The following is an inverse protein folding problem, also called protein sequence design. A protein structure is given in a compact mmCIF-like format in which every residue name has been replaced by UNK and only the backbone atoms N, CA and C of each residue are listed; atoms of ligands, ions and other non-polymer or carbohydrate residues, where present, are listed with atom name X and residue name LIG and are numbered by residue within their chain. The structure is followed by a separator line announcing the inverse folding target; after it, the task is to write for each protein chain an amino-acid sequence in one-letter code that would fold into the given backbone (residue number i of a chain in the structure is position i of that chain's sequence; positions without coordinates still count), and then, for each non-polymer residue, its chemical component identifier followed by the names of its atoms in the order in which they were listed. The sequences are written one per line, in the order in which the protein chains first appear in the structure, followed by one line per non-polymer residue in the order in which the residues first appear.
data_IF_561703733254
#
_entry.id   IF_561703733254
#
_cell.length_a   1.000
_cell.length_b   1.000
_cell.length_c   1.000
_cell.angle_alpha   90.00
_cell.angle_beta   90.00
_cell.angle_gamma   90.00
#
_symmetry.space_group_name_H-M   'P 1'
#
loop_
_entity.id
_entity.type
_entity.pdbx_description
1 polymer ?
#
# COMPACT_ATOMS: atom_id res chain seq x y z
N UNK A 1 88.73 17.78 -40.02
CA UNK A 1 88.13 18.10 -41.05
C UNK A 1 87.05 17.13 -41.80
N UNK A 2 85.72 17.77 -41.74
CA UNK A 2 84.39 17.68 -42.27
C UNK A 2 83.82 16.25 -42.21
N UNK A 3 82.63 16.31 -41.02
CA UNK A 3 81.67 15.02 -40.72
C UNK A 3 80.59 15.05 -42.04
N UNK A 4 80.80 14.30 -43.05
CA UNK A 4 79.08 14.32 -43.80
C UNK A 4 79.12 12.45 -43.76
N UNK A 5 77.53 12.32 -43.03
CA UNK A 5 76.46 11.28 -43.04
C UNK A 5 75.25 11.42 -43.23
N UNK A 6 74.09 11.32 -44.14
CA UNK A 6 72.85 12.05 -44.06
C UNK A 6 72.29 10.84 -43.80
N UNK A 7 71.30 10.99 -43.25
CA UNK A 7 69.73 10.85 -43.11
C UNK A 7 69.24 9.28 -43.53
N UNK A 8 68.34 8.80 -42.80
CA UNK A 8 67.58 7.41 -42.75
C UNK A 8 66.65 7.79 -43.41
N UNK A 9 65.67 6.31 -44.26
CA UNK A 9 64.60 6.27 -44.44
C UNK A 9 63.76 4.81 -43.98
N UNK A 10 63.01 5.65 -42.62
CA UNK A 10 62.39 4.85 -41.99
C UNK A 10 61.19 4.37 -43.06
N UNK A 11 60.63 3.09 -43.25
CA UNK A 11 59.43 3.05 -44.07
C UNK A 11 58.09 2.59 -42.94
N UNK A 12 57.27 3.66 -43.02
CA UNK A 12 55.93 3.84 -42.08
C UNK A 12 54.99 2.81 -42.87
N UNK A 13 54.86 1.71 -42.55
CA UNK A 13 53.51 0.49 -42.49
C UNK A 13 52.36 1.14 -41.26
N UNK A 14 51.41 1.65 -42.40
CA UNK A 14 49.90 2.33 -42.48
C UNK A 14 49.47 0.91 -41.83
N UNK A 15 48.93 0.82 -40.66
CA UNK A 15 47.91 -0.18 -40.10
C UNK A 15 46.77 0.89 -40.53
N UNK A 16 45.84 -0.14 -41.21
CA UNK A 16 44.14 0.33 -41.10
C UNK A 16 43.56 -0.51 -40.95
N UNK A 17 43.23 0.37 -39.51
CA UNK A 17 41.83 -0.10 -38.45
C UNK A 17 40.50 -0.16 -39.55
N UNK A 18 40.51 -1.96 -39.75
CA UNK A 18 38.85 -2.03 -40.56
C UNK A 18 38.01 -1.90 -38.89
N UNK A 19 37.19 -0.57 -39.87
CA UNK A 19 36.39 -0.12 -38.77
C UNK A 19 34.96 -1.37 -38.84
N UNK A 20 34.94 -2.30 -37.69
CA UNK A 20 33.73 -2.98 -37.36
C UNK A 20 32.32 -2.23 -37.39
N UNK A 21 31.13 -2.68 -37.99
CA UNK A 21 30.24 -2.07 -38.40
C UNK A 21 29.46 -2.25 -36.45
N UNK A 22 29.45 -1.06 -35.68
CA UNK A 22 28.89 -1.34 -34.76
C UNK A 22 27.09 -1.76 -34.69
N UNK A 23 27.03 -2.86 -34.21
CA UNK A 23 25.27 -3.42 -34.54
C UNK A 23 24.47 -2.48 -33.34
N UNK A 24 23.87 -1.67 -34.47
CA UNK A 24 22.99 -1.20 -33.20
C UNK A 24 21.98 -2.12 -32.32
N UNK A 25 22.07 -2.19 -31.84
CA UNK A 25 21.07 -2.61 -30.33
C UNK A 25 19.50 -2.03 -30.75
N UNK A 26 18.64 -2.55 -31.71
CA UNK A 26 17.76 -1.69 -31.22
C UNK A 26 16.94 -1.49 -29.98
N UNK A 27 16.85 -0.18 -29.73
CA UNK A 27 16.36 0.00 -28.45
C UNK A 27 14.83 -0.52 -28.39
N UNK A 28 14.49 -1.33 -27.95
CA UNK A 28 13.04 -1.83 -27.06
C UNK A 28 11.82 -0.41 -27.42
N UNK A 29 11.17 -0.65 -28.63
CA UNK A 29 10.04 0.47 -28.65
C UNK A 29 9.92 1.38 -27.70
N UNK A 30 10.12 3.07 -28.21
CA UNK A 30 10.26 3.68 -26.96
C UNK A 30 8.36 4.05 -26.71
N UNK A 31 8.32 3.84 -25.82
CA UNK A 31 7.37 4.25 -24.57
C UNK A 31 6.85 5.43 -24.76
N UNK A 32 7.02 6.17 -26.02
CA UNK A 32 7.08 7.69 -26.15
C UNK A 32 5.43 8.09 -26.05
N UNK A 33 4.40 7.36 -26.33
CA UNK A 33 3.14 7.19 -25.65
C UNK A 33 2.90 7.73 -24.66
N UNK A 34 3.71 7.08 -23.75
CA UNK A 34 2.43 6.54 -22.31
C UNK A 34 2.70 7.93 -21.50
N UNK A 35 1.23 8.31 -21.39
CA UNK A 35 0.84 9.40 -20.79
C UNK A 35 0.33 9.29 -18.88
N UNK A 36 -0.02 10.60 -18.28
CA UNK A 36 -0.70 10.23 -16.89
C UNK A 36 -1.71 9.87 -16.98
N UNK A 37 -2.71 10.51 -17.87
CA UNK A 37 -4.21 10.23 -18.22
C UNK A 37 -4.33 8.94 -18.30
N UNK A 38 -3.79 8.48 -19.33
CA UNK A 38 -4.39 7.47 -20.09
C UNK A 38 -3.61 6.05 -19.12
N UNK A 39 -2.02 5.89 -19.04
CA UNK A 39 -1.89 4.99 -18.68
C UNK A 39 -1.04 4.86 -17.07
N UNK A 40 -0.71 6.21 -16.46
CA UNK A 40 -0.02 5.95 -15.25
C UNK A 40 -1.24 6.24 -13.97
N UNK A 41 -2.08 6.76 -14.32
CA UNK A 41 -3.67 7.05 -13.29
C UNK A 41 -3.82 6.06 -13.04
N UNK A 42 -4.45 5.16 -13.75
CA UNK A 42 -5.32 3.63 -13.59
C UNK A 42 -4.53 2.65 -12.53
N UNK A 43 -2.56 2.73 -12.48
CA UNK A 43 -1.75 1.88 -12.10
C UNK A 43 -1.89 2.21 -10.62
N UNK A 44 -1.72 4.02 -10.54
CA UNK A 44 -1.62 5.01 -9.00
C UNK A 44 -2.90 4.30 -8.33
N UNK A 45 -3.96 4.59 -9.16
CA UNK A 45 -5.27 4.62 -8.21
C UNK A 45 -5.33 2.86 -7.74
N UNK A 46 -5.22 2.14 -8.88
CA UNK A 46 -5.28 0.74 -7.82
C UNK A 46 -4.22 0.51 -7.15
N UNK A 47 -2.95 0.82 -7.28
CA UNK A 47 -1.70 0.03 -6.50
C UNK A 47 -0.97 1.06 -5.40
N UNK A 48 -1.86 2.23 -5.26
CA UNK A 48 -0.92 3.34 -5.02
C UNK A 48 -2.01 4.53 -4.23
N UNK A 49 -3.12 4.87 -4.71
CA UNK A 49 -3.93 5.83 -4.07
C UNK A 49 -4.69 5.48 -2.30
N UNK A 50 -4.91 3.93 -2.81
CA UNK A 50 -5.24 3.49 -1.26
C UNK A 50 -4.25 4.36 0.22
N UNK A 51 -3.45 4.43 -0.06
CA UNK A 51 -2.48 4.94 0.69
C UNK A 51 -1.89 6.52 0.57
N UNK A 52 -1.72 6.79 -0.85
CA UNK A 52 -1.56 8.12 -1.28
C UNK A 52 -2.11 9.06 -1.57
N UNK A 53 -3.47 9.24 -0.80
CA UNK A 53 -4.30 10.17 -0.61
C UNK A 53 -4.06 11.14 0.39
N UNK A 54 -4.75 12.40 0.28
CA UNK A 54 -5.37 13.54 1.44
C UNK A 54 -5.62 12.56 2.42
N UNK A 55 -4.98 12.98 3.75
CA UNK A 55 -5.78 12.07 5.42
C UNK A 55 -5.84 10.68 5.36
N UNK A 56 -4.69 10.17 4.05
CA UNK A 56 -4.19 8.39 4.52
C UNK A 56 -2.81 8.52 4.90
N UNK A 57 -2.28 7.19 4.49
CA UNK A 57 -1.12 6.52 5.24
C UNK A 57 -0.03 7.11 4.85
N UNK A 58 0.79 7.53 3.79
CA UNK A 58 1.34 8.19 2.91
C UNK A 58 1.65 9.99 2.82
N UNK A 59 2.57 10.47 3.15
CA UNK A 59 2.99 11.52 3.21
C UNK A 59 3.01 12.34 1.55
N UNK A 60 2.27 12.22 0.95
CA UNK A 60 2.23 12.65 -0.31
C UNK A 60 1.12 11.86 -1.13
N UNK A 61 0.48 12.69 -1.62
CA UNK A 61 -0.84 12.44 -2.54
C UNK A 61 -0.49 12.26 -3.66
N UNK A 62 -1.03 11.14 -4.49
CA UNK A 62 -0.89 10.53 -6.16
C UNK A 62 -1.75 11.03 -6.75
N UNK A 63 -3.24 11.59 -6.35
CA UNK A 63 -4.60 11.46 -7.08
C UNK A 63 -4.34 12.70 -7.92
N UNK A 64 -3.77 13.97 -8.25
CA UNK A 64 -3.70 14.46 -9.32
C UNK A 64 -2.13 14.52 -10.00
N UNK A 65 -2.33 15.09 -11.94
CA UNK A 65 -1.27 14.91 -12.43
C UNK A 65 -0.21 15.81 -11.60
N UNK A 66 -0.45 17.36 -10.88
CA UNK A 66 0.09 18.10 -10.37
C UNK A 66 0.72 18.24 -8.96
N UNK A 67 0.11 17.17 -7.94
CA UNK A 67 0.78 16.00 -7.49
C UNK A 67 1.64 15.06 -7.58
N UNK A 68 1.34 14.36 -8.69
CA UNK A 68 2.61 13.14 -9.36
C UNK A 68 3.56 13.40 -9.86
N UNK A 69 3.36 14.48 -10.22
CA UNK A 69 4.05 14.82 -11.48
C UNK A 69 5.86 15.37 -11.22
N UNK A 70 5.85 16.01 -9.56
CA UNK A 70 7.24 16.41 -8.94
C UNK A 70 8.05 15.25 -8.39
N UNK A 71 7.25 13.72 -8.69
CA UNK A 71 7.73 12.62 -7.86
C UNK A 71 8.07 11.55 -8.90
N UNK A 72 7.41 11.76 -10.07
CA UNK A 72 7.63 10.94 -11.11
C UNK A 72 9.35 10.12 -11.24
N UNK A 73 10.56 10.50 -11.07
CA UNK A 73 11.51 10.02 -10.75
C UNK A 73 11.35 8.99 -9.56
N UNK A 74 10.90 9.70 -8.31
CA UNK A 74 11.27 8.51 -7.32
C UNK A 74 10.16 7.54 -7.18
N UNK A 75 9.09 7.45 -8.18
CA UNK A 75 8.14 6.50 -8.63
C UNK A 75 9.02 5.33 -9.19
N UNK A 76 9.48 6.03 -10.14
CA UNK A 76 9.98 5.22 -11.09
C UNK A 76 11.16 4.20 -10.51
N UNK A 77 12.02 5.30 -9.78
CA UNK A 77 13.27 4.15 -8.43
C UNK A 77 12.46 3.21 -7.50
N UNK A 78 11.20 4.09 -7.20
CA UNK A 78 11.09 2.77 -5.97
C UNK A 78 10.26 1.44 -6.55
N UNK A 79 9.26 2.03 -7.63
CA UNK A 79 8.11 0.46 -8.13
C UNK A 79 9.68 -0.26 -9.30
N UNK A 80 10.85 0.10 -9.64
CA UNK A 80 11.44 -0.29 -10.25
C UNK A 80 12.09 -1.60 -8.61
N UNK A 81 12.47 -1.21 -8.09
CA UNK A 81 13.18 -2.07 -6.82
C UNK A 81 12.25 -2.57 -5.93
N UNK A 82 10.94 -2.64 -6.62
CA UNK A 82 9.62 -3.25 -5.75
C UNK A 82 10.04 -4.93 -5.05
N UNK A 83 10.73 -5.95 -5.32
CA UNK A 83 11.46 -6.58 -4.62
C UNK A 83 12.08 -6.56 -3.48
N UNK A 84 12.41 -5.05 -3.05
CA UNK A 84 13.15 -4.94 -1.86
C UNK A 84 12.89 -4.14 -0.38
N UNK A 85 12.55 -4.66 0.65
CA UNK A 85 12.28 -4.45 1.59
C UNK A 85 12.55 -2.89 1.67
N UNK A 86 11.38 -2.11 2.48
CA UNK A 86 11.15 -0.95 2.20
C UNK A 86 10.71 -0.32 1.37
N UNK A 87 10.34 -0.50 -0.26
CA UNK A 87 10.01 -0.15 -1.33
C UNK A 87 8.50 0.10 -1.52
N UNK A 88 8.14 0.53 -2.34
CA UNK A 88 6.68 0.92 -2.96
C UNK A 88 6.51 0.30 -4.53
N UNK A 89 5.22 -0.80 -4.66
CA UNK A 89 4.31 -0.78 -3.00
C UNK A 89 4.81 -1.82 -2.65
N UNK A 90 4.60 -1.64 -0.97
CA UNK A 90 5.05 -2.78 -0.20
C UNK A 90 4.31 -4.28 -0.40
N UNK A 91 4.63 -5.04 -1.07
CA UNK A 91 4.09 -6.21 -1.59
C UNK A 91 5.21 -7.51 -1.51
N UNK A 92 6.17 -8.12 -0.79
CA UNK A 92 7.54 -9.03 -0.99
C UNK A 92 6.47 -10.32 -0.76
N UNK A 93 5.53 -10.18 -2.25
CA UNK A 93 5.16 -11.92 -2.46
C UNK A 93 5.91 -12.84 -3.18
N UNK A 94 6.28 -13.61 -2.85
CA UNK A 94 6.86 -14.84 -3.59
C UNK A 94 6.34 -15.67 -4.89
N UNK A 95 6.69 -14.92 -6.08
CA UNK A 95 6.09 -14.83 -7.29
C UNK A 95 6.14 -16.38 -7.94
N UNK A 96 7.14 -17.14 -7.65
CA UNK A 96 7.64 -18.40 -7.93
C UNK A 96 7.25 -19.85 -7.42
N UNK A 97 6.58 -19.75 -6.54
CA UNK A 97 6.49 -20.58 -5.05
C UNK A 97 4.56 -20.38 -4.89
N UNK A 98 4.36 -21.15 -4.82
CA UNK A 98 3.07 -21.39 -3.81
C UNK A 98 1.28 -20.76 -4.33
N UNK A 99 1.11 -19.92 -3.55
CA UNK A 99 -0.22 -19.25 -3.86
C UNK A 99 0.11 -17.80 -4.55
N UNK A 100 -0.18 -18.03 -5.63
CA UNK A 100 -0.07 -16.67 -6.90
C UNK A 100 -0.83 -15.56 -6.93
N UNK A 101 -2.14 -15.86 -6.69
CA UNK A 101 -3.60 -14.78 -6.92
C UNK A 101 -4.10 -14.94 -5.28
N UNK A 102 -3.76 -13.02 -5.02
CA UNK A 102 -4.72 -12.83 -3.76
C UNK A 102 -5.94 -11.75 -4.27
N UNK A 103 -6.68 -12.00 -3.44
CA UNK A 103 -7.74 -11.29 -3.62
C UNK A 103 -7.73 -9.59 -3.31
N UNK A 104 -6.99 -9.37 -3.01
CA UNK A 104 -6.48 -8.07 -2.46
C UNK A 104 -5.00 -7.51 -3.15
N UNK A 105 -4.63 -8.36 -3.81
CA UNK A 105 -3.01 -8.38 -5.17
C UNK A 105 -3.07 -6.68 -5.49
N UNK A 106 -1.86 -5.87 -4.63
CA UNK A 106 -1.62 -4.57 -5.53
C UNK A 106 -0.25 -4.25 -5.53
N UNK A 107 0.13 -5.20 -6.29
CA UNK A 107 1.40 -5.52 -6.48
C UNK A 107 1.49 -4.87 -8.19
N UNK A 108 2.53 -4.68 -8.49
CA UNK A 108 2.52 -4.24 -9.57
C UNK A 108 3.35 -5.61 -10.92
N UNK A 109 2.59 -5.86 -12.46
CA UNK A 109 3.29 -6.12 -13.55
C UNK A 109 4.94 -5.27 -14.04
N UNK A 110 5.21 -6.42 -14.83
CA UNK A 110 6.80 -5.98 -14.92
C UNK A 110 6.12 -4.95 -15.86
N UNK A 111 5.00 -4.98 -16.63
CA UNK A 111 4.61 -4.22 -18.21
C UNK A 111 4.00 -2.99 -17.24
N UNK A 112 3.31 -2.81 -16.10
CA UNK A 112 3.27 -1.65 -15.62
C UNK A 112 4.41 -0.54 -15.17
N UNK A 113 5.70 -1.04 -14.39
CA UNK A 113 6.66 -0.99 -13.94
C UNK A 113 7.11 -0.42 -15.19
N UNK A 114 7.52 -0.72 -16.39
CA UNK A 114 8.40 -0.57 -17.97
C UNK A 114 7.39 0.45 -17.94
N UNK A 115 6.17 0.40 -18.43
CA UNK A 115 5.04 1.87 -17.93
C UNK A 115 5.49 3.05 -17.34
N UNK A 116 5.67 2.91 -16.18
CA UNK A 116 6.24 4.18 -15.23
C UNK A 116 7.41 4.25 -15.35
N UNK A 117 8.37 3.91 -15.82
CA UNK A 117 10.10 3.79 -16.09
C UNK A 117 9.59 4.89 -17.16
N UNK A 118 9.58 4.15 -18.32
CA UNK A 118 8.97 5.14 -19.19
C UNK A 118 8.49 6.41 -19.27
N UNK A 119 7.28 6.59 -19.13
CA UNK A 119 6.46 7.64 -18.59
C UNK A 119 7.54 8.91 -17.54
N UNK A 120 8.21 8.51 -16.83
CA UNK A 120 9.26 8.97 -16.01
C UNK A 120 10.09 9.65 -16.67
N UNK A 121 11.30 8.62 -17.64
CA UNK A 121 12.10 8.87 -19.21
C UNK A 121 11.57 10.36 -19.71
N UNK A 122 10.60 10.08 -20.65
CA UNK A 122 9.62 10.85 -21.54
C UNK A 122 9.47 12.32 -21.18
N UNK A 123 9.93 12.90 -19.59
CA UNK A 123 9.69 14.08 -18.82
C UNK A 123 8.14 13.82 -18.15
N UNK A 124 7.56 13.20 -17.40
CA UNK A 124 6.06 12.51 -17.37
C UNK A 124 5.20 13.48 -17.84
N UNK A 125 4.72 12.85 -19.38
CA UNK A 125 4.07 13.88 -19.83
C UNK A 125 2.23 13.72 -19.21
N UNK A 126 1.73 14.43 -19.64
CA UNK A 126 0.29 14.58 -18.70
C UNK A 126 -0.92 13.81 -19.67
N UNK A 127 -0.73 14.00 -21.20
CA UNK A 127 -2.05 13.31 -22.08
C UNK A 127 -2.70 13.90 -22.03
N UNK A 128 -3.75 13.72 -22.94
CA UNK A 128 -5.06 14.08 -22.72
C UNK A 128 -6.11 14.00 -21.61
N UNK A 129 -6.63 15.15 -20.66
CA UNK A 129 -7.32 14.99 -19.90
C UNK A 129 -8.61 14.79 -19.98
N UNK A 130 -9.34 13.92 -21.03
CA UNK A 130 -10.08 13.15 -21.51
C UNK A 130 -9.93 12.06 -20.98
N UNK A 131 -8.84 11.34 -21.12
CA UNK A 131 -8.40 10.21 -21.30
C UNK A 131 -8.32 9.64 -19.52
N UNK A 132 -8.39 10.47 -18.80
CA UNK A 132 -8.74 10.00 -17.09
C UNK A 132 -9.73 9.05 -16.47
N UNK A 133 -8.98 8.29 -16.18
CA UNK A 133 -10.11 6.94 -15.36
C UNK A 133 -10.76 7.59 -14.36
N UNK A 134 -12.28 7.34 -14.13
CA UNK A 134 -13.32 7.89 -13.06
C UNK A 134 -12.05 7.85 -11.91
N UNK A 135 -12.41 8.54 -10.78
CA UNK A 135 -11.50 8.62 -9.79
C UNK A 135 -12.27 7.17 -8.80
N UNK A 136 -11.74 6.42 -8.41
CA UNK A 136 -11.99 5.58 -7.12
C UNK A 136 -13.00 6.71 -5.87
N UNK A 137 -13.70 5.33 -5.70
CA UNK A 137 -14.84 5.71 -4.84
C UNK A 137 -13.75 5.54 -3.45
N UNK A 138 -12.74 6.40 -3.11
CA UNK A 138 -12.41 6.23 -1.41
C UNK A 138 -13.54 6.94 -0.29
N UNK A 139 -13.86 5.46 0.53
CA UNK A 139 -14.84 5.58 1.09
C UNK A 139 -13.60 6.46 2.53
N UNK A 140 -14.64 7.39 3.49
CA UNK A 140 -13.71 8.10 4.82
C UNK A 140 -13.23 6.79 5.51
N UNK A 141 -12.42 7.40 6.35
CA UNK A 141 -11.71 6.61 7.69
C UNK A 141 -12.79 5.94 8.71
N UNK A 142 -13.82 6.78 8.82
CA UNK A 142 -15.11 6.85 9.74
C UNK A 142 -16.16 6.22 9.00
N UNK A 143 -16.01 5.81 7.57
CA UNK A 143 -16.92 4.83 6.73
C UNK A 143 -16.65 3.43 7.22
N UNK A 144 -17.62 2.67 6.98
CA UNK A 144 -17.19 1.53 7.12
C UNK A 144 -17.14 0.57 5.72
N UNK A 145 -16.71 -0.16 5.79
CA UNK A 145 -15.77 -0.95 4.49
C UNK A 145 -16.82 -2.50 4.22
N UNK A 146 -17.31 -2.45 5.36
CA UNK A 146 -18.40 -3.60 5.01
C UNK A 146 -20.13 -3.23 4.35
N UNK A 147 -20.01 -1.80 4.60
CA UNK A 147 -21.06 -1.34 4.30
C UNK A 147 -22.03 -1.03 5.40
N UNK A 148 -23.23 -0.69 5.68
CA UNK A 148 -23.78 -0.38 7.28
C UNK A 148 -24.05 -1.58 7.75
N UNK A 149 -23.09 -1.53 9.31
CA UNK A 149 -23.41 -3.14 9.94
C UNK A 149 -24.58 -2.51 10.71
N UNK A 150 -25.03 -4.30 10.76
CA UNK A 150 -26.50 -4.67 11.52
C UNK A 150 -26.04 -4.36 12.84
N UNK A 151 -25.18 -4.42 13.48
CA UNK A 151 -24.49 -4.08 15.22
C UNK A 151 -23.71 -3.77 15.14
N UNK A 152 -23.49 -2.51 16.04
CA UNK A 152 -22.00 -1.41 16.18
C UNK A 152 -22.34 -1.68 18.01
N UNK A 153 -20.95 -1.85 18.60
CA UNK A 153 -20.65 -2.28 19.61
C UNK A 153 -19.57 -1.36 19.92
N UNK A 154 -19.22 -0.58 21.13
CA UNK A 154 -18.63 0.31 21.76
C UNK A 154 -17.79 -0.40 22.85
N UNK A 155 -16.89 0.10 23.05
CA UNK A 155 -15.66 -0.44 23.63
C UNK A 155 -16.23 0.91 24.79
N UNK A 156 -15.49 0.40 26.03
CA UNK A 156 -15.57 1.92 26.91
C UNK A 156 -14.28 2.46 26.93
N UNK A 157 -15.06 4.28 26.90
CA UNK A 157 -13.99 5.11 26.59
C UNK A 157 -12.56 4.80 27.44
N UNK A 158 -11.80 5.26 26.61
CA UNK A 158 -10.33 5.27 27.53
C UNK A 158 -9.55 6.42 27.33
N UNK A 159 -8.74 7.69 27.82
CA UNK A 159 -7.88 8.39 28.12
C UNK A 159 -6.40 7.94 27.47
N UNK A 160 -5.60 7.89 27.10
CA UNK A 160 -4.43 8.31 26.39
C UNK A 160 -3.63 9.60 26.72
N UNK A 161 -3.02 10.05 27.35
CA UNK A 161 -1.67 11.24 27.19
C UNK A 161 -1.00 10.69 26.44
N UNK A 162 -0.86 12.16 25.67
CA UNK A 162 0.06 12.20 24.48
C UNK A 162 1.66 11.90 24.32
N UNK A 163 1.90 11.65 25.94
CA UNK A 163 3.26 11.45 25.77
C UNK A 163 3.50 10.48 26.65
N UNK A 164 2.37 9.58 26.93
CA UNK A 164 2.52 7.93 27.70
C UNK A 164 3.18 7.04 26.84
N UNK A 165 3.93 6.33 27.52
CA UNK A 165 4.66 5.23 26.84
C UNK A 165 3.37 4.06 26.44
N UNK A 166 3.83 2.97 25.49
CA UNK A 166 2.77 2.01 24.96
C UNK A 166 2.55 1.79 26.58
N UNK A 167 0.65 1.29 25.98
CA UNK A 167 0.35 0.45 27.16
C UNK A 167 0.08 -0.93 26.69
N UNK A 168 -0.47 -1.71 27.52
CA UNK A 168 -1.18 -2.87 27.66
C UNK A 168 -1.80 -3.50 28.41
N UNK A 169 -3.08 -4.03 28.36
CA UNK A 169 -4.49 -3.93 29.36
C UNK A 169 -5.66 -4.18 28.21
N UNK A 170 -6.70 -4.34 29.39
CA UNK A 170 -7.69 -4.15 29.30
C UNK A 170 -8.77 -3.00 28.73
N UNK A 171 -9.16 -2.44 28.04
CA UNK A 171 -9.75 -1.23 27.29
C UNK A 171 -11.21 -1.42 28.33
N UNK A 172 -11.48 -2.28 28.30
CA UNK A 172 -13.02 -2.98 29.08
C UNK A 172 -13.76 -3.47 28.54
N UNK A 173 -14.96 -4.21 28.92
CA UNK A 173 -16.16 -4.78 28.04
C UNK A 173 -17.26 -4.09 28.05
N UNK A 174 -18.47 -4.55 27.11
CA UNK A 174 -19.83 -3.89 26.53
C UNK A 174 -20.54 -5.42 26.25
N UNK A 175 -21.66 -4.98 26.74
CA UNK A 175 -22.92 -5.85 26.00
C UNK A 175 -22.93 -5.93 24.75
N UNK A 176 -22.93 -7.05 23.54
CA UNK A 176 -23.71 -6.98 22.43
C UNK A 176 -24.65 -6.21 22.35
N UNK A 177 -25.72 -6.73 23.18
CA UNK A 177 -27.39 -6.28 23.12
C UNK A 177 -27.73 -7.35 22.06
N UNK A 178 -27.36 -8.63 21.43
CA UNK A 178 -27.81 -9.56 20.72
C UNK A 178 -29.24 -9.86 21.60
N UNK A 179 -30.32 -10.13 21.05
CA UNK A 179 -31.36 -10.85 21.65
C UNK A 179 -31.41 -12.15 20.83
N UNK A 180 -30.69 -12.45 19.97
CA UNK A 180 -30.93 -13.64 19.78
C UNK A 180 -29.66 -14.08 18.86
N UNK A 181 -29.37 -15.35 19.11
CA UNK A 181 -27.75 -16.02 18.29
C UNK A 181 -27.82 -15.76 16.59
N UNK A 182 -27.05 -14.96 16.12
CA UNK A 182 -26.55 -14.43 14.87
C UNK A 182 -25.41 -15.64 14.32
N UNK A 183 -25.27 -15.89 12.93
CA UNK A 183 -23.74 -15.90 12.58
C UNK A 183 -23.61 -14.89 11.92
N UNK A 184 -22.13 -14.17 12.12
CA UNK A 184 -21.48 -13.15 11.64
C UNK A 184 -20.69 -13.67 10.40
N UNK A 185 -21.22 -12.23 9.28
CA UNK A 185 -20.84 -12.70 7.96
C UNK A 185 -19.74 -11.38 7.88
N UNK A 186 -19.75 -10.63 8.43
CA UNK A 186 -18.29 -9.95 8.58
C UNK A 186 -18.39 -9.05 9.98
N UNK A 187 -16.95 -8.69 9.83
CA UNK A 187 -16.54 -7.80 11.44
C UNK A 187 -15.58 -6.75 10.58
N UNK A 188 -15.53 -5.96 11.60
CA UNK A 188 -14.50 -4.19 11.28
C UNK A 188 -14.48 -3.52 12.42
N UNK A 189 -13.12 -3.34 12.55
CA UNK A 189 -12.59 -2.36 13.97
C UNK A 189 -12.41 -1.16 13.52
N UNK A 190 -13.38 -0.06 14.29
CA UNK A 190 -12.71 1.45 14.08
C UNK A 190 -12.38 2.01 15.34
N UNK A 191 -11.31 2.58 15.12
CA UNK A 191 -11.40 3.62 15.86
C UNK A 191 -11.56 4.96 16.15
N UNK A 192 -12.69 5.28 17.11
CA UNK A 192 -13.36 6.70 17.22
C UNK A 192 -12.43 7.69 18.27
N UNK A 193 -11.67 8.55 17.82
CA UNK A 193 -11.09 9.52 18.87
C UNK A 193 -11.14 10.80 18.32
N UNK A 194 -11.02 11.63 18.99
CA UNK A 194 -11.20 13.08 18.82
C UNK A 194 -9.71 13.68 18.57
N UNK A 195 -8.69 12.96 18.14
CA UNK A 195 -7.31 13.98 17.18
C UNK A 195 -7.97 14.64 16.05
N UNK A 196 -7.12 15.76 15.62
CA UNK A 196 -7.41 16.32 14.34
C UNK A 196 -7.11 15.14 13.13
N UNK A 197 -7.45 14.87 12.20
CA UNK A 197 -7.05 14.07 11.22
C UNK A 197 -6.23 15.08 10.41
N UNK A 198 -5.40 14.03 9.43
CA UNK A 198 -4.09 15.15 8.67
C UNK A 198 -2.47 15.68 9.37
N UNK A 199 -2.55 15.84 11.21
CA UNK A 199 -1.60 16.50 11.70
C UNK A 199 -0.61 15.51 11.64
N UNK A 200 0.72 15.60 11.32
CA UNK A 200 2.24 15.04 10.88
C UNK A 200 2.58 14.40 12.73
N UNK A 201 2.35 12.98 12.63
CA UNK A 201 3.13 12.61 13.52
C UNK A 201 3.92 11.45 13.70
N UNK A 202 5.48 12.10 14.50
CA UNK A 202 6.69 10.85 14.32
C UNK A 202 6.08 9.54 14.60
N UNK A 203 4.85 8.73 14.82
CA UNK A 203 4.11 7.90 14.59
C UNK A 203 3.86 7.60 13.29
N UNK A 204 3.19 6.28 12.59
CA UNK A 204 2.68 5.60 11.85
C UNK A 204 1.13 5.74 11.57
N UNK A 205 1.03 7.16 11.35
CA UNK A 205 -0.25 7.83 10.90
C UNK A 205 -0.89 7.94 12.02
N UNK A 206 -0.94 9.28 12.97
CA UNK A 206 -1.36 10.08 13.60
C UNK A 206 -3.06 10.15 13.50
N UNK A 207 -3.34 9.24 13.61
CA UNK A 207 -4.75 8.85 13.26
C UNK A 207 -4.99 8.20 14.47
N UNK A 208 -4.19 7.37 14.71
CA UNK A 208 -4.66 6.30 15.63
C UNK A 208 -4.11 5.92 16.85
N UNK A 209 -4.23 5.61 18.16
CA UNK A 209 -4.16 5.72 19.14
C UNK A 209 -3.65 3.71 19.30
N UNK A 210 -5.28 3.39 19.29
CA UNK A 210 -4.48 1.72 19.27
C UNK A 210 -4.05 0.92 18.08
N UNK A 211 -2.88 0.70 17.72
CA UNK A 211 -1.78 -0.02 17.49
C UNK A 211 -2.48 -1.38 17.40
N UNK A 212 -2.41 -2.11 18.06
CA UNK A 212 -3.03 -3.58 17.97
C UNK A 212 -4.12 -3.50 19.16
N UNK A 213 -5.30 -3.88 18.80
CA UNK A 213 -6.73 -4.49 19.90
C UNK A 213 -6.85 -5.80 19.74
N UNK A 214 -7.10 -7.03 20.26
CA UNK A 214 -7.58 -7.90 20.05
C UNK A 214 -9.15 -7.76 20.31
N UNK A 215 -10.27 -8.59 19.84
CA UNK A 215 -11.73 -8.55 21.02
C UNK A 215 -11.83 -10.32 20.48
N UNK A 216 -12.63 -10.05 21.96
CA UNK A 216 -13.31 -11.19 22.29
C UNK A 216 -14.27 -11.51 22.74
N UNK A 217 -15.40 -12.43 22.57
CA UNK A 217 -16.61 -12.44 23.05
C UNK A 217 -16.94 -13.74 23.92
N UNK A 218 -17.77 -13.67 24.76
CA UNK A 218 -17.78 -15.10 25.81
C UNK A 218 -19.15 -14.89 26.00
N UNK A 219 -19.70 -15.80 26.14
CA UNK A 219 -20.97 -16.12 26.05
C UNK A 219 -22.15 -16.04 27.25
N UNK A 220 -23.21 -15.99 27.41
CA UNK A 220 -23.35 -15.35 29.08
C UNK A 220 -23.74 -17.04 29.81
N UNK A 221 -23.34 -17.99 28.74
CA UNK A 221 -23.33 -19.59 30.27
C UNK A 221 -21.91 -19.39 30.12
N UNK A 222 -21.07 -19.12 29.53
CA UNK A 222 -19.36 -19.04 28.91
C UNK A 222 -18.52 -18.60 30.70
N UNK A 223 -17.78 -19.10 30.80
CA UNK A 223 -16.19 -19.33 31.64
C UNK A 223 -15.31 -18.50 31.27
N UNK A 224 -14.40 -17.74 31.51
CA UNK A 224 -13.56 -17.30 31.55
C UNK A 224 -11.99 -17.83 30.79
N UNK A 225 -12.86 -19.74 30.42
CA UNK A 225 -11.96 -20.01 29.48
C UNK A 225 -12.90 -20.31 28.19
N UNK A 226 -13.96 -20.23 28.26
CA UNK A 226 -14.41 -20.50 26.59
C UNK A 226 -14.95 -18.88 25.85
N UNK A 227 -13.76 -18.36 25.92
CA UNK A 227 -14.16 -17.23 25.02
C UNK A 227 -13.20 -16.76 23.42
N UNK A 228 -14.04 -16.60 22.72
CA UNK A 228 -13.97 -16.58 21.08
C UNK A 228 -12.95 -15.17 20.38
N UNK A 229 -12.38 -15.48 20.05
CA UNK A 229 -10.61 -14.51 19.71
C UNK A 229 -11.55 -14.16 18.46
N UNK A 230 -11.95 -13.03 18.49
CA UNK A 230 -11.95 -12.41 16.74
C UNK A 230 -10.66 -11.82 15.77
N UNK A 231 -10.32 -11.93 14.20
CA UNK A 231 -9.29 -11.15 14.11
C UNK A 231 -8.74 -10.25 15.05
N UNK A 232 -7.59 -10.28 14.96
CA UNK A 232 -6.97 -8.76 15.97
C UNK A 232 -6.82 -8.08 14.55
N UNK A 233 -7.05 -6.38 15.29
CA UNK A 233 -7.32 -5.33 15.07
C UNK A 233 -5.74 -4.77 15.10
N UNK A 234 -5.24 -4.13 13.62
CA UNK A 234 -4.25 -3.61 13.39
C UNK A 234 -3.94 -2.44 12.42
N UNK A 235 -3.65 -1.47 12.65
CA UNK A 235 -3.34 -0.39 11.68
C UNK A 235 -3.26 -0.60 10.55
N UNK A 236 -3.99 -0.31 9.60
CA UNK A 236 -4.31 -1.01 8.08
C UNK A 236 -4.95 -2.00 8.00
N UNK A 237 -5.57 -2.78 8.80
CA UNK A 237 -5.97 -4.31 8.71
C UNK A 237 -7.66 -3.88 7.95
N UNK A 238 -7.84 -5.07 6.75
CA UNK A 238 -9.53 -4.64 6.26
C UNK A 238 -10.67 -5.10 7.23
N UNK A 239 -11.39 -4.69 6.80
CA UNK A 239 -12.54 -6.04 7.23
C UNK A 239 -12.41 -7.34 7.34
N UNK A 240 -12.93 -8.46 8.05
CA UNK A 240 -12.99 -9.54 8.02
C UNK A 240 -14.19 -9.98 7.69
N UNK A 241 -14.06 -10.66 6.21
CA UNK A 241 -15.68 -11.50 5.23
C UNK A 241 -15.48 -12.64 5.77
N UNK A 242 -16.12 -13.32 6.50
CA UNK A 242 -16.24 -14.68 6.53
C UNK A 242 -16.99 -15.20 5.81
N UNK A 243 -16.67 -16.76 5.23
CA UNK A 243 -17.39 -17.50 4.36
C UNK A 243 -19.18 -18.01 4.77
N UNK A 244 -20.09 -17.27 4.05
CA UNK A 244 -20.98 -17.93 4.25
C UNK A 244 -21.93 -19.44 4.76
N UNK A 245 -20.83 -20.48 4.63
CA UNK A 245 -20.96 -21.66 4.93
C UNK A 245 -20.24 -21.92 6.07
N UNK A 246 -19.35 -20.92 6.91
CA UNK A 246 -18.20 -21.02 8.14
C UNK A 246 -18.65 -19.99 8.45
N UNK A 247 -19.76 -19.55 8.81
CA UNK A 247 -19.68 -18.22 9.12
C UNK A 247 -19.94 -18.35 10.79
N UNK A 248 -19.05 -17.43 12.03
CA UNK A 248 -18.84 -17.75 12.98
C UNK A 248 -20.31 -16.97 14.07
N UNK A 249 -20.47 -18.01 14.88
CA UNK A 249 -21.67 -17.52 16.13
C UNK A 249 -21.60 -16.72 17.16
N UNK A 250 -22.11 -15.65 17.24
CA UNK A 250 -22.39 -14.72 18.19
C UNK A 250 -23.35 -14.90 18.96
N UNK A 251 -23.71 -15.50 20.06
CA UNK A 251 -24.59 -16.16 20.95
C UNK A 251 -25.51 -15.01 21.71
N UNK A 252 -26.89 -14.58 21.49
CA UNK A 252 -27.29 -13.72 22.57
C UNK A 252 -26.84 -13.30 24.12
N UNK A 253 -27.51 -12.41 24.40
CA UNK A 253 -26.11 -11.59 25.29
C UNK A 253 -24.85 -12.00 25.64
N UNK A 254 -24.14 -12.12 24.36
CA UNK A 254 -22.34 -12.16 24.76
C UNK A 254 -21.85 -10.99 25.22
N UNK A 255 -21.24 -10.80 26.17
CA UNK A 255 -20.16 -9.68 26.23
C UNK A 255 -19.06 -9.68 25.39
N UNK A 256 -18.58 -8.58 24.43
CA UNK A 256 -17.69 -8.04 24.21
C UNK A 256 -16.83 -7.77 25.32
N UNK A 257 -15.51 -7.70 24.79
CA UNK A 257 -13.94 -7.99 25.94
C UNK A 257 -12.95 -7.47 25.06
N UNK A 258 -12.44 -6.09 25.18
CA UNK A 258 -11.81 -5.57 24.11
C UNK A 258 -9.92 -5.23 24.67
N UNK A 259 -9.41 -6.47 24.89
CA UNK A 259 -7.92 -6.77 24.81
C UNK A 259 -6.94 -5.23 24.09
N UNK A 260 -6.60 -4.41 24.64
CA UNK A 260 -5.19 -3.84 23.83
C UNK A 260 -3.97 -5.19 24.20
N UNK A 261 -3.27 -5.17 22.79
CA UNK A 261 -2.33 -6.34 22.53
C UNK A 261 -1.11 -5.94 22.15
#
# INVERSE_FOLDING_TARGET
MTMQTGVSSVVVLALSLASAPRAAVAQPAAHDDVTFTKDIAPILQRSCQKCHRPNSLAPMSLITYDEVRPWARSIKQRTGLRNRMGVMPPWYIEKDIGIQQFKDDWSLSDAEIAAIAAWADAGAPRGNPADMPEPPAFIDVDEWEIGQPDLIVSSPPMEMKGTAPDWWGMIGQADSGLTEDRYVAAIEYKERNNLDRGVKSDTVGGLFIVHHSALTTMAPDGGPRDVFTWPVHEVGRNADVFDEAAGVMLRAGSTLIFPST
#
